data_IF_115161700133
#
_entry.id   IF_115161700133
#
_cell.length_a   1.000
_cell.length_b   1.000
_cell.length_c   1.000
_cell.angle_alpha   90.00
_cell.angle_beta   90.00
_cell.angle_gamma   90.00
#
_symmetry.space_group_name_H-M   'P 1'
#
loop_
_entity.id
_entity.type
_entity.pdbx_description
1 polymer ?
#
# COMPACT_ATOMS: atom_id res chain seq x y z
N UNK A 1 -5.07 -11.63 2.17
CA UNK A 1 -5.24 -11.46 3.82
C UNK A 1 -5.13 -12.63 4.59
N UNK A 2 -6.07 -13.17 4.71
CA UNK A 2 -6.19 -14.62 5.58
C UNK A 2 -4.89 -15.65 5.68
N UNK A 3 -4.86 -16.12 4.23
CA UNK A 3 -3.38 -16.65 3.75
C UNK A 3 -2.16 -15.93 4.06
N UNK A 4 -1.88 -14.41 4.13
CA UNK A 4 -0.69 -13.58 4.23
C UNK A 4 -0.21 -13.83 5.50
N UNK A 5 -1.44 -13.76 6.37
CA UNK A 5 -1.47 -13.53 8.00
C UNK A 5 -0.75 -14.99 8.20
N UNK A 6 -1.62 -16.30 7.48
CA UNK A 6 -0.69 -17.80 7.73
C UNK A 6 0.45 -18.20 7.56
N UNK A 7 1.00 -17.51 6.15
CA UNK A 7 1.78 -17.92 5.78
C UNK A 7 3.37 -16.96 5.81
N UNK A 8 3.07 -15.48 6.47
CA UNK A 8 4.42 -14.67 7.22
C UNK A 8 3.66 -15.27 8.84
N UNK A 9 3.13 -15.11 9.27
CA UNK A 9 3.29 -14.99 11.01
C UNK A 9 3.54 -13.66 11.20
N UNK A 10 3.27 -12.92 10.67
CA UNK A 10 3.88 -11.12 11.13
C UNK A 10 3.43 -10.69 12.30
N UNK A 11 3.93 -10.29 12.89
CA UNK A 11 3.87 -9.71 14.78
C UNK A 11 2.79 -8.11 14.23
N UNK A 12 3.24 -7.25 13.55
CA UNK A 12 3.13 -6.20 13.02
C UNK A 12 2.18 -6.41 11.60
N UNK A 13 1.16 -5.90 11.32
CA UNK A 13 0.42 -5.59 10.00
C UNK A 13 -0.44 -4.44 9.80
N UNK A 14 -0.14 -3.81 8.65
CA UNK A 14 -0.69 -3.10 8.24
C UNK A 14 -1.53 -2.83 6.56
N UNK A 15 -3.00 -2.64 6.15
CA UNK A 15 -2.93 -2.50 4.31
C UNK A 15 -3.16 -1.07 4.39
N UNK A 16 -2.19 -0.77 3.44
CA UNK A 16 -2.53 0.84 3.05
C UNK A 16 -3.42 1.30 1.33
N UNK A 17 -3.68 1.78 1.50
CA UNK A 17 -4.76 2.41 0.93
C UNK A 17 -5.03 3.54 -0.01
N UNK A 18 -4.72 3.98 -1.60
CA UNK A 18 -4.34 5.42 -1.93
C UNK A 18 -5.61 6.15 -1.12
N UNK A 19 -5.26 7.29 -0.99
CA UNK A 19 -6.07 8.67 -0.51
C UNK A 19 -7.08 9.07 -2.18
N UNK A 20 -8.01 9.42 -1.59
CA UNK A 20 -8.72 10.45 -2.54
C UNK A 20 -7.68 11.67 -2.84
N UNK A 21 -7.95 12.42 -4.17
CA UNK A 21 -7.28 13.53 -4.23
C UNK A 21 -6.11 13.28 -4.72
N UNK A 22 -5.56 14.69 -5.15
CA UNK A 22 -4.35 14.91 -5.83
C UNK A 22 -3.36 14.55 -4.60
N UNK A 23 -2.12 14.29 -5.23
CA UNK A 23 -0.80 14.21 -4.64
C UNK A 23 0.03 15.25 -4.65
N UNK A 24 1.22 15.55 -4.23
CA UNK A 24 2.24 16.24 -4.52
C UNK A 24 3.21 16.07 -5.46
N UNK A 25 2.46 14.33 -6.36
CA UNK A 25 3.33 14.42 -8.01
C UNK A 25 2.73 14.81 -8.46
N UNK A 26 0.96 15.33 -8.16
CA UNK A 26 0.05 16.09 -9.11
C UNK A 26 0.89 17.62 -9.04
N UNK A 27 1.61 17.89 -7.97
CA UNK A 27 1.93 19.57 -8.39
C UNK A 27 3.43 19.64 -8.70
N UNK A 28 4.06 18.69 -8.68
CA UNK A 28 5.46 18.42 -9.54
C UNK A 28 5.20 18.27 -10.84
N UNK A 29 4.37 17.65 -11.19
CA UNK A 29 4.32 16.99 -12.77
C UNK A 29 2.61 17.48 -13.39
N UNK A 30 1.89 18.15 -13.84
CA UNK A 30 0.52 17.90 -13.89
C UNK A 30 0.35 16.99 -14.94
N UNK A 31 0.85 16.24 -15.77
CA UNK A 31 0.56 15.29 -16.63
C UNK A 31 1.09 13.85 -16.16
N UNK A 32 1.53 13.75 -15.11
CA UNK A 32 1.54 12.65 -14.38
C UNK A 32 0.32 11.50 -14.08
N UNK A 33 0.26 10.37 -14.61
CA UNK A 33 -0.63 9.51 -14.63
C UNK A 33 -2.15 10.14 -15.56
N UNK A 34 -1.76 11.24 -16.47
CA UNK A 34 -2.88 12.03 -17.13
C UNK A 34 -3.49 10.79 -18.06
N UNK A 35 -2.95 10.12 -18.34
CA UNK A 35 -3.43 9.21 -19.55
C UNK A 35 -4.26 8.29 -18.66
N UNK A 36 -4.26 7.64 -17.64
CA UNK A 36 -5.43 7.00 -16.29
C UNK A 36 -6.40 7.00 -17.12
N UNK A 37 -7.04 6.02 -17.35
CA UNK A 37 -8.76 6.28 -17.42
C UNK A 37 -9.02 6.23 -15.98
N UNK A 38 -9.87 6.78 -15.56
CA UNK A 38 -10.84 7.24 -14.24
C UNK A 38 -11.20 5.78 -14.01
N UNK A 39 -11.76 4.95 -13.01
CA UNK A 39 -12.22 4.25 -12.31
C UNK A 39 -13.21 3.65 -12.49
N UNK A 40 -13.96 2.85 -13.33
CA UNK A 40 -15.50 2.85 -13.72
C UNK A 40 -16.43 2.86 -12.53
N UNK A 41 -17.57 3.56 -12.43
CA UNK A 41 -18.08 4.17 -10.85
C UNK A 41 -18.48 2.42 -10.45
N UNK A 42 -18.53 1.75 -11.02
CA UNK A 42 -18.85 -0.01 -10.64
C UNK A 42 -17.62 -0.34 -9.51
N UNK A 43 -17.02 -0.06 -9.88
CA UNK A 43 -15.39 -0.77 -9.38
C UNK A 43 -15.09 0.42 -7.81
N UNK A 44 -15.44 2.00 -8.41
CA UNK A 44 -14.97 2.66 -7.37
C UNK A 44 -16.33 2.72 -6.40
N UNK A 45 -17.43 2.08 -6.70
CA UNK A 45 -18.54 2.00 -5.38
C UNK A 45 -18.10 0.33 -4.46
N UNK A 46 -17.23 -0.26 -4.93
CA UNK A 46 -16.71 -1.39 -4.72
C UNK A 46 -15.48 -0.98 -3.22
N UNK A 47 -14.50 0.15 -3.06
CA UNK A 47 -13.81 0.50 -2.38
C UNK A 47 -14.09 1.02 -1.05
N UNK A 48 -15.04 1.22 -0.81
CA UNK A 48 -15.43 1.52 0.95
C UNK A 48 -15.76 0.10 1.25
N UNK A 49 -16.75 -0.83 1.07
CA UNK A 49 -17.23 -1.70 1.28
C UNK A 49 -15.70 -2.72 1.33
N UNK A 50 -14.45 -2.59 0.73
CA UNK A 50 -13.30 -3.35 0.75
C UNK A 50 -12.82 -3.22 2.09
N UNK A 51 -12.61 -1.49 2.50
CA UNK A 51 -11.94 -1.07 3.22
C UNK A 51 -12.49 -1.49 4.69
N UNK A 52 -13.84 -1.89 4.98
CA UNK A 52 -14.75 -2.03 6.08
C UNK A 52 -14.10 -3.81 5.72
N UNK A 53 -14.24 -4.47 5.00
CA UNK A 53 -14.45 -6.23 5.39
C UNK A 53 -12.64 -5.73 5.69
N UNK A 54 -11.59 -5.60 5.63
CA UNK A 54 -10.23 -5.07 5.42
C UNK A 54 -10.32 -5.05 7.14
N UNK A 55 -10.61 -4.06 7.68
CA UNK A 55 -11.41 -3.62 9.25
C UNK A 55 -11.43 -4.94 9.84
N UNK A 56 -12.79 -5.70 9.53
CA UNK A 56 -13.35 -6.13 9.84
C UNK A 56 -12.81 -7.48 10.13
N UNK A 57 -11.54 -8.03 9.19
CA UNK A 57 -10.85 -8.89 9.61
C UNK A 57 -9.72 -8.64 10.12
N UNK A 58 -9.69 -7.50 11.06
CA UNK A 58 -8.50 -7.46 12.21
C UNK A 58 -7.51 -6.73 11.59
N UNK A 59 -7.50 -5.83 10.16
CA UNK A 59 -6.50 -5.38 9.91
C UNK A 59 -6.43 -3.91 10.08
N UNK A 60 -5.37 -3.28 10.59
CA UNK A 60 -5.36 -1.81 10.55
C UNK A 60 -4.92 -1.35 8.99
N UNK A 61 -5.97 -0.52 8.66
CA UNK A 61 -6.40 0.44 7.19
C UNK A 61 -5.39 2.27 7.06
N UNK A 62 -4.56 2.10 6.43
CA UNK A 62 -4.10 3.08 6.47
C UNK A 62 -4.08 4.11 5.55
N UNK A 63 -4.67 5.48 5.19
CA UNK A 63 -4.89 5.71 4.00
C UNK A 63 -4.44 7.33 4.08
N UNK A 64 -3.59 8.07 3.80
CA UNK A 64 -2.90 9.30 4.28
C UNK A 64 -3.30 10.29 3.14
N UNK A 65 -3.67 11.14 3.41
CA UNK A 65 -3.85 12.25 2.08
C UNK A 65 -3.06 12.97 1.43
N UNK A 66 -2.38 13.90 0.20
CA UNK A 66 -1.40 14.17 -0.05
C UNK A 66 -0.19 13.51 -0.46
N UNK A 67 -0.37 12.38 -0.01
CA UNK A 67 0.76 11.14 -0.77
C UNK A 67 0.08 10.01 -1.51
N UNK A 68 0.81 9.60 -1.88
CA UNK A 68 0.21 7.77 -2.60
C UNK A 68 0.38 6.68 -1.74
N UNK A 69 0.00 5.46 -1.84
CA UNK A 69 0.02 4.64 -0.43
C UNK A 69 1.80 3.98 -0.71
N UNK A 70 2.61 4.17 -1.98
CA UNK A 70 3.89 3.81 -2.44
C UNK A 70 4.86 4.52 -1.39
N UNK A 71 4.33 6.01 -0.67
CA UNK A 71 5.08 6.75 -0.26
C UNK A 71 5.00 6.69 1.09
N UNK A 72 3.74 5.75 1.66
CA UNK A 72 3.26 5.65 3.00
C UNK A 72 4.46 3.87 3.08
N UNK A 73 3.89 3.17 2.52
CA UNK A 73 4.68 1.63 2.34
C UNK A 73 6.13 2.04 2.63
N UNK A 74 6.75 3.12 2.12
CA UNK A 74 8.21 2.85 1.71
C UNK A 74 8.65 3.56 2.98
N UNK A 75 7.89 4.53 3.66
CA UNK A 75 8.00 5.42 4.80
C UNK A 75 8.11 4.64 6.20
N UNK A 76 7.15 3.51 6.46
CA UNK A 76 6.80 2.47 6.97
C UNK A 76 8.12 1.57 6.98
N UNK A 77 8.33 0.97 5.72
CA UNK A 77 9.45 -0.15 5.35
C UNK A 77 11.04 0.67 6.31
N UNK A 78 11.06 1.77 5.97
CA UNK A 78 12.30 2.59 6.41
C UNK A 78 12.39 2.69 8.54
N UNK A 79 11.43 2.96 8.49
CA UNK A 79 11.13 3.10 10.19
C UNK A 79 11.24 2.15 10.84
N UNK A 80 9.99 0.94 10.25
CA UNK A 80 10.73 -0.76 10.77
C UNK A 80 11.69 -1.13 10.68
N UNK A 81 12.20 -0.98 9.79
CA UNK A 81 14.06 -1.41 9.53
C UNK A 81 15.29 -0.36 10.64
N UNK A 82 14.77 0.45 10.69
CA UNK A 82 15.46 1.16 11.58
C UNK A 82 15.38 0.71 12.94
N UNK A 83 13.74 0.38 13.33
CA UNK A 83 13.66 -0.46 14.64
C UNK A 83 14.27 -1.32 14.96
N UNK A 84 14.77 -2.33 13.69
CA UNK A 84 14.98 -3.60 14.21
C UNK A 84 14.49 -4.44 13.71
N UNK A 85 13.33 -4.08 12.85
CA UNK A 85 11.97 -5.15 11.89
C UNK A 85 12.60 -5.54 10.62
N UNK A 86 12.43 -6.50 10.39
CA UNK A 86 12.64 -7.04 9.05
C UNK A 86 10.71 -6.88 8.21
N UNK A 87 10.56 -6.53 7.24
CA UNK A 87 9.40 -5.80 6.23
C UNK A 87 9.92 -7.17 5.23
N UNK A 88 8.01 -6.99 4.91
CA UNK A 88 7.61 -8.24 3.72
C UNK A 88 6.47 -7.15 3.20
N UNK A 89 6.94 -6.32 2.08
CA UNK A 89 5.95 -6.11 1.36
C UNK A 89 5.12 -6.63 0.19
N UNK A 90 3.45 -6.77 0.75
CA UNK A 90 2.83 -7.53 -0.04
C UNK A 90 2.19 -6.90 -1.49
N UNK A 91 2.80 -7.20 -3.08
CA UNK A 91 2.14 -5.79 -4.28
C UNK A 91 2.96 -6.56 -5.62
N UNK A 92 1.67 -6.34 -6.22
CA UNK A 92 2.37 -6.42 -7.38
C UNK A 92 2.75 -5.62 -8.37
N UNK A 93 2.68 -4.19 -7.91
CA UNK A 93 3.69 -3.04 -8.12
C UNK A 93 5.26 -3.25 -8.09
N UNK A 94 5.99 -2.86 -9.22
CA UNK A 94 7.08 -3.27 -9.58
C UNK A 94 8.24 -1.99 -9.04
N UNK A 95 7.09 -0.54 -8.94
CA UNK A 95 8.05 0.41 -8.82
C UNK A 95 8.27 0.31 -6.93
N UNK A 96 7.84 -0.56 -6.53
CA UNK A 96 8.52 -1.12 -4.66
C UNK A 96 9.45 -1.85 -4.80
N UNK A 97 9.63 -2.24 -5.97
CA UNK A 97 11.14 -3.22 -5.63
C UNK A 97 11.93 -2.53 -5.52
N UNK A 98 12.49 -1.05 -5.71
CA UNK A 98 13.28 -0.23 -5.34
C UNK A 98 13.27 -0.23 -3.43
N UNK A 99 12.49 -1.03 -2.91
CA UNK A 99 12.59 -0.55 -1.52
C UNK A 99 13.33 -2.33 -1.18
N UNK A 100 13.80 -2.83 -1.66
CA UNK A 100 14.24 -4.44 -1.46
C UNK A 100 15.56 -4.37 -1.14
N UNK A 101 16.06 -5.14 0.16
CA UNK A 101 17.53 -4.71 0.58
C UNK A 101 17.73 -6.48 1.73
N UNK A 102 18.51 -6.01 2.51
CA UNK A 102 18.84 -7.19 3.36
C UNK A 102 17.36 -7.74 4.36
N UNK A 103 16.73 -6.44 4.67
CA UNK A 103 15.98 -6.64 5.52
C UNK A 103 14.51 -6.03 5.40
N UNK A 104 14.22 -5.80 3.62
CA UNK A 104 13.22 -6.03 2.86
C UNK A 104 12.60 -6.84 1.77
N UNK A 105 11.73 -7.80 2.08
CA UNK A 105 11.85 -8.60 1.04
C UNK A 105 10.15 -7.80 0.73
N UNK A 106 10.15 -7.99 -0.84
CA UNK A 106 8.76 -8.14 -1.43
C UNK A 106 8.23 -9.33 -1.95
N UNK A 107 7.25 -9.07 -1.75
CA UNK A 107 6.25 -10.92 -2.38
C UNK A 107 5.15 -10.34 -3.09
N UNK A 108 5.18 -11.34 -4.39
CA UNK A 108 3.65 -10.99 -5.44
C UNK A 108 3.41 -12.31 -4.90
N UNK A 109 1.74 -11.84 -4.59
CA UNK A 109 0.95 -13.06 -4.58
C UNK A 109 -0.27 -12.98 -5.96
N UNK A 110 -0.13 -12.26 -6.85
CA UNK A 110 -0.58 -12.77 -8.33
C UNK A 110 0.40 -13.90 -9.23
#
# INVERSE_FOLDING_TARGET
>A
LKRLRSDVGAEHAVCVFDASGPTFRDAWYPEYKAQRAPMPPELRAQIEPIHEVVKLLGWPVLTVPGIEADDAIGTLSRVAVAQGHRVIVSTGDKDLAQLVNADVELINTM
#
